data_IF_190327448879
#
_entry.id   IF_190327448879
#
_cell.length_a   1.000
_cell.length_b   1.000
_cell.length_c   1.000
_cell.angle_alpha   90.00
_cell.angle_beta   90.00
_cell.angle_gamma   90.00
#
_symmetry.space_group_name_H-M   'P 1'
#
loop_
_entity.id
_entity.type
_entity.pdbx_description
1 polymer ?
#
# COMPACT_ATOMS: atom_id res chain seq x y z
N UNK A 1 15.81 28.77 3.24
CA UNK A 1 14.76 27.37 3.81
C UNK A 1 14.83 27.25 2.31
N UNK A 2 15.81 26.25 1.25
CA UNK A 2 16.04 25.89 0.02
C UNK A 2 14.51 25.09 -0.42
N UNK A 3 13.95 26.08 -0.96
CA UNK A 3 13.01 25.97 -2.39
C UNK A 3 13.12 24.78 -3.52
N UNK A 4 13.62 23.90 -3.06
CA UNK A 4 13.66 22.84 -4.04
C UNK A 4 12.58 22.46 -4.58
N UNK A 5 12.69 22.77 -6.08
CA UNK A 5 11.75 22.41 -6.88
C UNK A 5 11.23 20.89 -7.72
N UNK A 6 12.25 20.67 -6.32
CA UNK A 6 11.51 19.08 -6.53
C UNK A 6 10.68 17.76 -6.39
N UNK A 7 9.94 17.29 -7.10
CA UNK A 7 9.52 15.68 -6.97
C UNK A 7 10.29 14.81 -6.49
N UNK A 8 10.10 13.52 -6.73
CA UNK A 8 10.34 12.37 -6.50
C UNK A 8 11.39 12.43 -7.44
N UNK A 9 12.56 11.76 -7.06
CA UNK A 9 13.91 11.43 -8.35
C UNK A 9 13.00 10.57 -9.11
N UNK A 10 13.16 10.58 -10.53
CA UNK A 10 12.97 9.84 -11.71
C UNK A 10 13.07 7.85 -10.92
N UNK A 11 14.09 7.98 -10.27
CA UNK A 11 14.80 6.38 -9.88
C UNK A 11 13.60 6.11 -9.12
N UNK A 12 13.29 6.49 -8.00
CA UNK A 12 12.42 6.58 -7.14
C UNK A 12 11.11 6.03 -7.57
N UNK A 13 10.66 6.75 -8.62
CA UNK A 13 9.34 6.86 -8.87
C UNK A 13 9.31 5.56 -9.65
N UNK A 14 10.00 5.43 -10.42
CA UNK A 14 10.25 3.48 -11.56
C UNK A 14 10.29 2.86 -10.62
N UNK A 15 11.17 2.83 -9.58
CA UNK A 15 11.30 1.51 -8.60
C UNK A 15 9.98 1.47 -7.79
N UNK A 16 9.24 2.33 -7.39
CA UNK A 16 8.00 2.56 -7.04
C UNK A 16 7.09 2.14 -7.79
N UNK A 17 6.80 2.11 -9.41
CA UNK A 17 6.02 1.89 -9.83
C UNK A 17 6.17 0.45 -11.13
N UNK A 18 7.56 0.12 -10.97
CA UNK A 18 7.72 -1.72 -11.31
C UNK A 18 7.63 -2.44 -9.84
N UNK A 19 7.46 -1.96 -8.93
CA UNK A 19 6.77 -2.95 -7.75
C UNK A 19 6.01 -3.09 -7.81
N UNK A 20 4.95 -2.10 -7.83
CA UNK A 20 3.35 -2.22 -7.76
C UNK A 20 2.95 -2.62 -8.74
N UNK A 21 3.86 -2.77 -10.09
CA UNK A 21 3.06 -3.46 -11.41
C UNK A 21 3.79 -4.80 -11.24
N UNK A 22 4.97 -5.31 -10.91
CA UNK A 22 5.55 -6.74 -10.78
C UNK A 22 4.59 -7.66 -9.31
N UNK A 23 4.31 -6.57 -8.62
CA UNK A 23 3.09 -7.27 -7.69
C UNK A 23 1.92 -7.85 -8.39
N UNK A 24 1.13 -7.22 -8.93
CA UNK A 24 0.13 -7.88 -9.77
C UNK A 24 0.09 -9.33 -9.96
N UNK A 25 0.47 -9.60 -10.88
CA UNK A 25 1.33 -10.88 -11.41
C UNK A 25 1.30 -11.91 -10.21
N UNK A 26 2.57 -11.40 -9.49
CA UNK A 26 2.89 -12.29 -8.02
C UNK A 26 1.81 -12.31 -7.71
N UNK A 27 0.94 -12.04 -6.84
CA UNK A 27 -0.56 -11.57 -5.93
C UNK A 27 -1.10 -12.85 -6.69
N UNK A 28 -1.81 -12.76 -7.95
CA UNK A 28 -2.86 -13.18 -8.70
C UNK A 28 -1.77 -14.61 -8.78
N UNK A 29 -0.88 -14.73 -9.62
CA UNK A 29 -0.62 -16.46 -9.81
C UNK A 29 0.10 -17.15 -8.62
N UNK A 30 1.35 -16.58 -7.85
CA UNK A 30 1.42 -16.81 -6.33
C UNK A 30 1.30 -16.81 -5.17
N UNK A 31 0.59 -16.00 -4.69
CA UNK A 31 0.42 -15.46 -3.32
C UNK A 31 -1.32 -15.93 -3.26
N UNK A 32 -2.03 -16.03 -4.00
CA UNK A 32 -3.91 -16.73 -4.15
C UNK A 32 -3.64 -17.71 -4.19
N UNK A 33 -2.12 -18.60 -4.17
CA UNK A 33 -2.39 -19.93 -4.68
C UNK A 33 -2.25 -20.62 -3.07
N UNK A 34 -1.77 -19.73 -1.99
CA UNK A 34 -1.75 -19.84 -0.26
C UNK A 34 -3.35 -20.35 -0.10
N UNK A 35 -4.12 -19.25 -0.76
CA UNK A 35 -5.56 -19.60 0.00
C UNK A 35 -6.60 -20.59 -1.20
N UNK A 36 -6.20 -20.69 -2.07
CA UNK A 36 -6.54 -21.91 -2.89
C UNK A 36 -5.67 -21.90 -4.39
N UNK A 37 -5.36 -23.32 -4.61
CA UNK A 37 -4.84 -23.25 -5.53
C UNK A 37 -5.48 -24.09 -6.94
N UNK A 38 -6.41 -24.21 -6.75
CA UNK A 38 -7.88 -25.09 -7.21
C UNK A 38 -7.94 -24.54 -8.70
N UNK A 39 -7.70 -22.99 -8.86
CA UNK A 39 -8.00 -22.39 -9.87
C UNK A 39 -6.76 -21.96 -10.74
N UNK A 40 -5.50 -22.06 -9.86
CA UNK A 40 -4.40 -21.60 -11.13
C UNK A 40 -4.03 -22.52 -12.50
N UNK A 41 -3.36 -22.33 -13.34
CA UNK A 41 -2.83 -23.10 -14.22
C UNK A 41 -1.65 -24.05 -13.70
N UNK A 42 -1.45 -25.16 -14.44
CA UNK A 42 -0.14 -25.93 -14.02
C UNK A 42 0.89 -25.48 -13.89
N UNK A 43 1.11 -24.73 -14.75
CA UNK A 43 2.85 -23.61 -14.59
C UNK A 43 2.84 -22.56 -13.56
N UNK A 44 1.61 -22.30 -13.02
CA UNK A 44 2.24 -21.64 -11.52
C UNK A 44 1.98 -22.53 -10.43
N UNK A 45 1.43 -23.59 -10.09
CA UNK A 45 1.06 -24.96 -9.17
C UNK A 45 2.75 -25.01 -9.49
N UNK A 46 3.30 -25.64 -10.50
CA UNK A 46 4.61 -26.02 -10.78
C UNK A 46 5.92 -25.51 -10.23
N UNK A 47 5.75 -24.06 -10.43
CA UNK A 47 6.94 -23.55 -10.57
C UNK A 47 6.49 -22.93 -8.74
N UNK A 48 5.56 -22.88 -8.04
CA UNK A 48 5.37 -22.02 -6.58
C UNK A 48 5.83 -24.20 -6.04
N UNK A 49 5.36 -24.93 -6.08
CA UNK A 49 6.00 -26.54 -5.70
C UNK A 49 7.21 -26.35 -6.13
N UNK A 50 8.11 -26.06 -6.96
CA UNK A 50 9.31 -25.99 -7.19
C UNK A 50 10.12 -25.28 -6.36
N UNK A 51 9.36 -23.86 -5.83
CA UNK A 51 9.70 -23.20 -5.12
C UNK A 51 9.79 -23.59 -3.56
N UNK A 52 8.92 -23.66 -3.34
CA UNK A 52 8.63 -24.79 -1.52
C UNK A 52 9.87 -25.41 -1.69
N UNK A 53 10.08 -26.25 -2.44
CA UNK A 53 10.59 -27.78 -2.16
C UNK A 53 12.31 -27.45 -2.42
N UNK A 54 12.71 -26.16 -3.20
CA UNK A 54 14.02 -25.27 -3.30
C UNK A 54 14.39 -24.71 -1.99
N UNK A 55 13.78 -23.85 -1.64
CA UNK A 55 13.83 -22.79 -0.41
C UNK A 55 13.35 -23.23 0.46
N UNK A 56 12.64 -24.27 1.26
CA UNK A 56 11.91 -24.58 1.63
C UNK A 56 10.99 -23.38 2.92
N UNK A 57 10.32 -22.81 1.86
CA UNK A 57 9.48 -21.79 2.36
C UNK A 57 7.75 -22.85 2.54
N UNK A 58 7.76 -23.15 4.39
CA UNK A 58 6.47 -23.47 4.69
C UNK A 58 5.62 -22.75 4.66
N UNK A 59 5.44 -21.48 4.84
CA UNK A 59 4.29 -20.46 4.75
C UNK A 59 3.94 -20.53 3.53
N UNK A 60 4.21 -20.99 2.39
CA UNK A 60 3.72 -21.13 0.71
C UNK A 60 3.11 -22.91 0.86
N UNK A 61 4.54 -23.61 1.37
CA UNK A 61 3.64 -25.13 1.23
C UNK A 61 2.46 -25.84 1.62
N UNK A 62 2.62 -25.20 3.21
CA UNK A 62 1.23 -25.35 3.72
C UNK A 62 0.85 -23.87 4.78
N UNK A 63 0.28 -23.42 4.80
CA UNK A 63 -0.16 -22.18 4.82
C UNK A 63 -0.82 -22.41 5.87
N UNK A 64 -0.64 -21.86 7.32
CA UNK A 64 -1.21 -21.88 8.13
C UNK A 64 -2.19 -21.05 8.20
N UNK A 65 -3.56 -20.83 9.04
CA UNK A 65 -4.85 -19.69 8.92
C UNK A 65 -4.27 -18.06 8.76
N UNK A 66 -3.41 -18.06 9.95
CA UNK A 66 -3.34 -16.71 9.93
C UNK A 66 -2.42 -16.00 8.46
N UNK A 67 -1.77 -17.07 8.21
CA UNK A 67 -0.74 -16.75 6.88
C UNK A 67 -1.90 -16.21 5.67
N UNK A 68 -2.48 -17.37 5.43
CA UNK A 68 -3.82 -17.22 4.69
C UNK A 68 -4.97 -15.70 5.07
N UNK A 69 -5.25 -15.21 5.94
CA UNK A 69 -5.80 -14.47 6.27
C UNK A 69 -4.75 -13.32 6.01
N UNK A 70 -3.93 -13.09 5.89
CA UNK A 70 -3.24 -11.88 5.58
C UNK A 70 -3.03 -12.12 4.16
N UNK A 71 -2.61 -12.96 3.42
CA UNK A 71 -2.68 -13.19 2.00
C UNK A 71 -3.91 -12.77 1.20
N UNK A 72 -5.20 -12.95 2.31
CA UNK A 72 -6.39 -12.66 1.69
C UNK A 72 -6.83 -11.26 2.04
N UNK A 73 -6.20 -10.84 2.96
CA UNK A 73 -6.48 -8.85 2.95
C UNK A 73 -5.12 -8.30 1.57
N UNK A 74 -4.15 -9.12 1.71
CA UNK A 74 -3.51 -8.87 0.52
C UNK A 74 -4.61 -8.58 -1.05
N UNK A 75 -5.28 -9.93 -1.14
CA UNK A 75 -6.23 -9.85 -2.39
C UNK A 75 -7.19 -9.02 -2.59
N UNK A 76 -7.91 -8.59 -0.91
CA UNK A 76 -9.00 -7.67 -1.14
C UNK A 76 -8.59 -5.99 -0.97
N UNK A 77 -7.48 -6.09 -0.42
CA UNK A 77 -6.87 -4.55 -0.11
C UNK A 77 -5.78 -3.81 -0.98
N UNK A 78 -4.75 -5.03 -1.06
CA UNK A 78 -3.53 -4.19 -1.34
C UNK A 78 -3.26 -4.57 -3.37
N UNK A 79 -4.43 -5.73 -3.77
CA UNK A 79 -4.06 -5.91 -5.42
C UNK A 79 -5.08 -5.35 -5.82
N UNK A 80 -6.27 -4.42 -5.49
CA UNK A 80 -7.22 -3.52 -6.36
C UNK A 80 -5.74 -2.33 -6.01
N UNK A 81 -5.45 -2.00 -4.83
CA UNK A 81 -4.26 -0.70 -4.36
C UNK A 81 -3.11 -0.85 -5.40
N UNK A 82 -2.47 -1.44 -6.20
CA UNK A 82 -1.40 -2.32 -7.01
C UNK A 82 -1.60 -1.21 -8.11
N UNK A 83 -2.84 -1.52 -8.86
CA UNK A 83 -3.58 -0.94 -10.21
C UNK A 83 -3.74 0.60 -9.54
N UNK A 84 -4.03 1.38 -9.03
CA UNK A 84 -4.02 2.29 -8.38
C UNK A 84 -2.84 3.30 -8.42
N UNK A 85 -1.73 2.51 -7.34
CA UNK A 85 -0.80 3.15 -7.32
C UNK A 85 0.62 3.01 -8.70
N UNK A 86 0.05 1.72 -9.48
CA UNK A 86 0.84 2.13 -10.66
C UNK A 86 0.10 3.25 -11.69
N UNK A 87 -0.73 3.46 -11.55
CA UNK A 87 -1.93 4.22 -12.53
C UNK A 87 -1.01 6.05 -11.66
N UNK A 88 -0.82 6.06 -10.22
CA UNK A 88 -0.71 7.22 -9.69
C UNK A 88 1.15 7.62 -9.72
N UNK A 89 1.61 6.69 -10.11
CA UNK A 89 3.21 6.65 -10.57
C UNK A 89 3.49 6.81 -11.76
N UNK A 90 2.79 6.43 -12.74
CA UNK A 90 2.96 6.22 -14.29
C UNK A 90 2.47 8.24 -14.23
N UNK A 91 1.58 8.54 -13.66
CA UNK A 91 0.74 9.95 -14.00
C UNK A 91 1.42 11.39 -13.06
N UNK A 92 2.15 10.20 -11.74
CA UNK A 92 2.91 11.40 -11.10
C UNK A 92 1.60 12.43 -10.54
N UNK A 93 0.79 11.56 -9.24
CA UNK A 93 -0.77 11.81 -8.56
C UNK A 93 -0.38 12.28 -7.04
N UNK A 94 -0.51 13.37 -6.67
CA UNK A 94 0.07 13.73 -5.30
C UNK A 94 -0.80 13.57 -4.20
N UNK A 95 -1.99 12.92 -4.42
CA UNK A 95 -3.24 12.50 -3.81
C UNK A 95 -2.09 11.16 -3.34
N UNK A 96 -1.88 10.51 -4.17
CA UNK A 96 -1.12 8.67 -3.69
C UNK A 96 -0.24 8.99 -2.72
N UNK A 97 0.17 9.79 -2.11
CA UNK A 97 0.84 10.44 -0.40
C UNK A 97 0.20 9.35 0.54
N UNK A 98 -1.18 9.77 0.98
CA UNK A 98 -1.69 9.31 2.28
C UNK A 98 -2.05 7.67 1.82
N UNK A 99 -2.91 7.35 0.72
CA UNK A 99 -2.57 5.92 0.53
C UNK A 99 -1.47 4.87 0.47
N UNK A 100 -0.49 5.55 0.22
CA UNK A 100 0.69 4.95 -0.26
C UNK A 100 1.38 4.50 1.22
N UNK A 101 1.16 5.76 2.13
CA UNK A 101 1.69 5.48 3.49
C UNK A 101 1.13 4.31 4.23
N UNK A 102 -0.59 4.59 4.38
CA UNK A 102 -1.34 3.23 4.90
C UNK A 102 -1.09 1.92 4.32
N UNK A 103 -0.87 2.00 2.96
CA UNK A 103 -0.59 0.47 2.54
C UNK A 103 0.95 0.08 2.99
N UNK A 104 1.88 1.15 2.74
CA UNK A 104 3.38 0.47 2.98
C UNK A 104 3.89 0.03 4.84
N UNK A 105 2.54 0.92 5.46
CA UNK A 105 1.96 0.74 7.11
C UNK A 105 2.00 -0.69 6.87
N UNK A 106 0.59 -0.84 6.74
CA UNK A 106 0.39 -2.29 6.34
C UNK A 106 0.78 -3.61 6.09
N UNK A 107 1.58 -3.27 5.15
CA UNK A 107 2.76 -4.71 4.26
C UNK A 107 3.81 -4.62 5.26
N UNK A 108 4.17 -3.45 6.22
CA UNK A 108 5.49 -3.55 7.31
C UNK A 108 4.70 -4.29 8.21
N UNK A 109 3.43 -4.33 9.03
CA UNK A 109 3.18 -5.09 9.90
C UNK A 109 2.88 -6.36 9.54
N UNK A 110 2.78 -6.47 8.36
CA UNK A 110 2.26 -8.34 7.74
C UNK A 110 3.37 -8.89 7.77
N UNK A 111 4.31 -8.00 7.06
CA UNK A 111 6.23 -8.50 6.69
C UNK A 111 6.54 -9.03 7.91
N UNK A 112 6.82 -8.08 8.90
CA UNK A 112 7.05 -8.32 10.55
C UNK A 112 7.02 -9.85 10.85
N UNK A 113 5.89 -10.18 11.13
CA UNK A 113 5.51 -11.40 11.94
C UNK A 113 5.83 -12.86 10.67
N UNK A 114 5.91 -12.66 9.50
CA UNK A 114 6.41 -13.47 8.37
C UNK A 114 8.04 -13.41 8.68
N UNK A 115 8.71 -12.69 8.59
CA UNK A 115 10.39 -13.03 8.64
C UNK A 115 10.52 -13.37 10.45
N UNK A 116 9.69 -13.13 11.17
CA UNK A 116 10.21 -13.25 12.62
C UNK A 116 9.53 -15.19 12.56
N UNK A 117 8.84 -15.72 11.76
CA UNK A 117 8.23 -16.81 11.75
C UNK A 117 9.41 -18.03 10.84
N UNK A 118 9.86 -17.22 9.83
CA UNK A 118 11.28 -17.41 9.32
C UNK A 118 12.54 -17.75 10.39
N UNK A 119 12.67 -16.68 10.72
CA UNK A 119 13.66 -17.00 12.10
C UNK A 119 13.74 -18.09 13.02
N UNK A 120 12.54 -18.49 13.48
CA UNK A 120 12.33 -18.97 14.69
C UNK A 120 11.95 -20.63 14.29
N UNK A 121 12.06 -20.63 12.61
CA UNK A 121 11.25 -21.99 12.66
C UNK A 121 12.59 -23.17 12.90
N UNK A 122 11.80 -23.51 13.59
CA UNK A 122 12.55 -25.07 14.20
C UNK A 122 13.20 -25.78 13.01
N UNK A 123 12.52 -26.43 12.14
CA UNK A 123 12.71 -27.34 11.15
C UNK A 123 13.62 -26.75 9.37
N UNK A 124 14.17 -25.77 9.99
CA UNK A 124 14.89 -25.08 8.77
C UNK A 124 16.27 -24.59 9.06
N UNK A 125 17.13 -25.52 8.34
CA UNK A 125 18.71 -24.77 8.54
C UNK A 125 19.01 -23.12 7.92
N UNK A 126 19.95 -22.76 8.99
CA UNK A 126 20.47 -21.38 8.65
C UNK A 126 20.33 -20.99 7.86
N UNK A 127 20.87 -21.82 6.19
CA UNK A 127 21.04 -21.49 5.14
C UNK A 127 19.64 -20.62 4.40
N UNK A 128 18.74 -21.72 4.55
CA UNK A 128 17.27 -21.69 3.77
C UNK A 128 16.72 -20.67 4.88
N UNK A 129 16.89 -20.40 6.34
CA UNK A 129 16.41 -19.31 6.70
C UNK A 129 16.70 -18.11 6.83
N UNK A 130 18.20 -17.63 6.21
CA UNK A 130 18.84 -16.53 5.59
C UNK A 130 18.43 -16.80 4.07
N UNK A 131 18.15 -17.16 3.26
CA UNK A 131 17.67 -16.84 2.24
C UNK A 131 16.28 -16.12 1.80
N UNK A 132 15.48 -17.26 2.84
CA UNK A 132 13.95 -16.76 2.84
C UNK A 132 13.53 -15.35 3.36
N UNK A 133 14.44 -15.01 4.80
CA UNK A 133 14.65 -13.26 5.13
C UNK A 133 15.17 -13.02 4.08
N UNK A 134 15.92 -13.27 3.39
CA UNK A 134 16.56 -12.53 1.93
C UNK A 134 15.67 -12.24 0.92
N UNK A 135 14.54 -13.44 0.45
CA UNK A 135 13.80 -13.18 -0.41
C UNK A 135 12.47 -12.11 -0.31
N UNK A 136 12.51 -12.12 1.12
CA UNK A 136 11.18 -11.14 1.58
C UNK A 136 11.15 -9.95 2.12
N UNK A 137 12.34 -9.45 2.37
CA UNK A 137 13.17 -8.79 2.89
C UNK A 137 13.15 -7.29 1.82
N UNK A 138 13.20 -7.46 0.68
CA UNK A 138 12.73 -6.69 -0.48
C UNK A 138 11.45 -6.02 -0.19
N UNK A 139 10.32 -6.92 0.02
CA UNK A 139 9.24 -6.96 0.41
C UNK A 139 8.27 -5.70 1.46
N UNK A 140 9.88 -6.20 2.53
CA UNK A 140 9.57 -4.99 3.68
C UNK A 140 10.24 -3.57 3.38
N UNK A 141 11.33 -3.71 2.89
CA UNK A 141 11.95 -2.32 2.90
C UNK A 141 11.82 -1.22 1.65
N UNK A 142 11.18 -2.12 0.67
CA UNK A 142 10.81 -1.07 -0.32
C UNK A 142 9.41 -0.55 0.04
N UNK A 143 8.25 -0.88 0.89
CA UNK A 143 7.10 -0.43 1.66
C UNK A 143 7.65 0.63 2.88
N UNK A 144 8.55 0.05 3.40
CA UNK A 144 9.04 1.30 4.44
C UNK A 144 9.54 2.42 3.73
N UNK A 145 10.19 2.56 2.43
CA UNK A 145 11.27 3.08 1.72
C UNK A 145 10.12 4.52 1.80
N UNK A 146 9.27 3.31 0.87
CA UNK A 146 7.89 4.55 0.35
C UNK A 146 7.16 5.14 1.24
N UNK A 147 6.91 4.90 2.54
CA UNK A 147 6.17 5.19 3.73
C UNK A 147 7.14 6.72 3.96
N UNK A 148 8.15 6.20 3.92
CA UNK A 148 9.45 7.43 4.81
C UNK A 148 9.62 8.65 3.44
N UNK A 149 9.37 8.43 2.49
CA UNK A 149 9.12 8.92 1.36
C UNK A 149 8.15 9.85 1.64
N UNK A 150 6.91 9.25 1.32
CA UNK A 150 5.75 9.92 1.46
C UNK A 150 5.46 10.44 2.07
N UNK A 151 5.86 10.68 3.87
CA UNK A 151 5.67 10.90 4.97
C UNK A 151 6.39 12.29 4.87
N UNK A 152 7.53 12.33 4.19
CA UNK A 152 8.48 13.19 3.85
C UNK A 152 8.05 14.28 3.31
N UNK A 153 7.78 14.50 2.28
CA UNK A 153 7.14 14.77 1.19
C UNK A 153 5.25 15.14 1.13
N UNK A 154 5.23 16.75 1.45
CA UNK A 154 3.84 17.36 1.04
C UNK A 154 3.17 16.78 0.10
N UNK A 155 3.88 17.22 -1.15
CA UNK A 155 3.72 17.00 -2.85
C UNK A 155 4.73 16.06 -3.19
N UNK A 156 5.14 14.72 -3.09
CA UNK A 156 5.70 13.99 -3.74
C UNK A 156 6.53 13.87 -5.45
N UNK A 157 5.17 14.27 -6.26
CA UNK A 157 5.51 14.72 -7.07
C UNK A 157 5.85 16.01 -7.98
N UNK A 158 6.04 17.18 -6.98
CA UNK A 158 6.25 18.44 -6.71
C UNK A 158 4.49 19.04 -7.47
N UNK A 159 5.16 20.30 -8.20
CA UNK A 159 3.80 21.07 -8.90
C UNK A 159 3.48 20.20 -9.75
N UNK A 160 2.33 19.13 -9.58
CA UNK A 160 2.31 18.53 -10.92
C UNK A 160 1.86 18.52 -12.02
N UNK A 161 2.15 18.61 -13.53
CA UNK A 161 1.61 19.04 -14.54
C UNK A 161 0.55 19.67 -14.37
N UNK A 162 0.57 20.88 -14.95
CA UNK A 162 -1.14 21.35 -14.78
C UNK A 162 -1.50 20.66 -15.97
N UNK A 163 -2.68 19.44 -15.31
CA UNK A 163 -3.56 19.09 -15.85
C UNK A 163 -4.98 19.41 -15.97
N UNK A 164 -5.86 20.43 -16.24
CA UNK A 164 -6.69 21.27 -16.47
C UNK A 164 -7.83 21.23 -14.96
N UNK A 165 -7.24 21.63 -13.87
CA UNK A 165 -8.09 22.05 -12.73
C UNK A 165 -8.92 22.97 -13.27
N UNK A 166 -10.53 22.65 -13.05
CA UNK A 166 -11.02 23.89 -13.25
C UNK A 166 -10.61 25.12 -11.85
N UNK A 167 -10.52 25.83 -11.74
CA UNK A 167 -10.56 26.70 -10.77
C UNK A 167 -11.29 26.77 -10.12
N UNK A 168 -11.60 26.71 -8.60
CA UNK A 168 -12.68 26.62 -8.04
C UNK A 168 -13.33 24.99 -7.80
N UNK A 169 -13.06 23.79 -7.40
CA UNK A 169 -13.53 22.71 -6.78
C UNK A 169 -13.47 22.39 -5.56
N UNK A 170 -14.98 22.89 -5.08
CA UNK A 170 -14.91 21.67 -4.13
C UNK A 170 -14.51 20.40 -3.76
N UNK A 171 -13.92 20.34 -2.19
CA UNK A 171 -13.27 19.02 -1.75
C UNK A 171 -14.41 17.91 -1.88
N UNK A 172 -16.09 17.41 -2.18
CA UNK A 172 -16.64 16.56 -2.32
C UNK A 172 -16.16 15.65 -3.86
N UNK A 173 -15.38 16.51 -4.75
CA UNK A 173 -15.33 15.48 -5.88
C UNK A 173 -14.07 14.82 -6.14
N UNK A 174 -13.46 14.60 -4.64
CA UNK A 174 -12.52 13.78 -4.85
C UNK A 174 -13.18 12.50 -4.63
N UNK A 175 -13.02 11.51 -5.57
CA UNK A 175 -13.64 10.15 -5.68
C UNK A 175 -13.38 9.41 -4.68
N UNK A 176 -12.39 9.77 -3.77
CA UNK A 176 -11.92 8.88 -2.25
C UNK A 176 -12.75 9.15 -1.22
N UNK A 177 -12.90 10.75 -1.73
CA UNK A 177 -13.88 11.19 -0.34
C UNK A 177 -15.31 10.96 -0.27
N UNK A 178 -15.99 10.54 -1.59
CA UNK A 178 -17.35 10.34 -1.56
C UNK A 178 -16.87 8.38 -1.50
N UNK A 179 -15.93 6.99 -1.54
CA UNK A 179 -16.01 6.30 -1.46
C UNK A 179 -15.86 6.17 0.52
N UNK A 180 -14.75 7.13 0.85
CA UNK A 180 -15.16 6.99 2.34
C UNK A 180 -15.97 7.51 3.23
N UNK A 181 -17.32 8.05 2.77
CA UNK A 181 -18.00 8.98 3.51
C UNK A 181 -17.87 10.05 3.97
N UNK A 182 -16.56 10.57 4.35
CA UNK A 182 -15.40 11.57 5.28
C UNK A 182 -16.53 13.07 4.57
N UNK A 183 -17.34 13.26 3.65
CA UNK A 183 -18.35 14.60 3.67
C UNK A 183 -19.14 15.06 4.59
N UNK A 184 -19.69 13.70 5.19
CA UNK A 184 -20.08 14.62 6.50
C UNK A 184 -20.05 14.65 7.77
N UNK A 185 -18.97 15.07 8.26
CA UNK A 185 -18.05 15.54 9.45
C UNK A 185 -17.88 16.42 9.79
N UNK A 186 -18.19 17.45 8.86
CA UNK A 186 -17.62 19.02 8.89
C UNK A 186 -18.60 19.88 8.91
N UNK A 187 -20.10 19.36 9.21
CA UNK A 187 -21.53 20.29 9.31
C UNK A 187 -21.62 20.96 10.58
N UNK A 188 -20.99 20.60 12.11
CA UNK A 188 -22.09 20.73 13.09
C UNK A 188 -20.71 21.99 13.44
N UNK A 189 -21.25 22.96 13.30
CA UNK A 189 -20.95 24.32 14.36
C UNK A 189 -19.70 25.67 14.53
N UNK A 190 -20.76 26.44 13.85
CA UNK A 190 -20.11 28.22 14.07
C UNK A 190 -20.05 28.98 12.86
N UNK A 191 -20.60 30.22 12.79
CA UNK A 191 -20.26 31.09 13.99
C UNK A 191 -21.91 31.94 14.18
N UNK A 192 -21.58 32.52 15.47
CA UNK A 192 -22.14 33.85 15.57
C UNK A 192 -23.57 34.32 15.14
N UNK A 193 -25.14 34.49 16.23
CA UNK A 193 -25.99 35.39 16.13
C UNK A 193 -26.22 35.56 18.25
N UNK A 194 -25.17 36.47 18.65
CA UNK A 194 -26.00 37.07 19.74
C UNK A 194 -26.08 38.62 19.76
N UNK A 195 -27.04 38.91 18.46
CA UNK A 195 -27.14 40.31 18.21
C UNK A 195 -28.60 40.48 18.14
N UNK A 196 -29.28 39.70 19.37
CA UNK A 196 -31.11 39.61 19.03
C UNK A 196 -31.32 39.74 20.31
N UNK A 197 -30.94 39.91 21.35
CA UNK A 197 -31.44 40.45 22.50
C UNK A 197 -31.21 42.07 23.27
N UNK A 198 -31.57 42.63 22.17
CA UNK A 198 -33.38 43.68 22.37
C UNK A 198 -33.24 43.43 23.71
N UNK A 199 -32.27 45.02 24.19
CA UNK A 199 -33.11 46.11 24.12
C UNK A 199 -34.51 45.77 25.04
N UNK A 200 -34.39 45.90 26.27
CA UNK A 200 -35.63 45.41 27.48
C UNK A 200 -34.78 45.68 28.97
N UNK A 201 -34.38 46.82 28.91
CA UNK A 201 -33.53 47.26 30.44
C UNK A 201 -34.05 48.72 30.17
N UNK A 202 -35.21 49.36 30.28
CA UNK A 202 -36.13 50.58 31.12
C UNK A 202 -36.00 50.37 32.52
#
# INVERSE_FOLDING_TARGET
MADNHGGMPAFFRWLFFWYFVTHIPITLFIDAQSISSMYHPPAFTNLLRWYTETYGDFLMANPPPWFQAVVACELVMQLPFFFVAAYGFWTQQNWLRLPCIVYGSHVATTLVPILDAFARAPHLSLDKKMTLIGIYSPYLLVPVMLVVIMWRNERPFGMGLPRGHPKGGDVSKCPFASMMGLAAAEGLEGPAQDNAVRKKER
#
